data_IF_882876353993
#
_entry.id   IF_882876353993
#
_cell.length_a   1.000
_cell.length_b   1.000
_cell.length_c   1.000
_cell.angle_alpha   90.00
_cell.angle_beta   90.00
_cell.angle_gamma   90.00
#
_symmetry.space_group_name_H-M   'P 1'
#
loop_
_entity.id
_entity.type
_entity.pdbx_description
1 polymer ?
2 non-polymer ?
3 water ?
#
# COMPACT_ATOMS: atom_id res chain seq x y z
N UNK A 5 2.40 9.86 -30.30
CA UNK A 5 2.94 11.24 -30.38
C UNK A 5 3.04 11.89 -29.00
N UNK A 6 1.90 12.08 -28.31
CA UNK A 6 1.99 12.36 -26.88
C UNK A 6 2.57 11.12 -26.18
N UNK A 7 2.31 9.93 -26.73
CA UNK A 7 2.96 8.71 -26.25
C UNK A 7 4.47 8.79 -26.41
N UNK A 8 4.94 9.04 -27.64
CA UNK A 8 6.36 9.21 -27.92
C UNK A 8 6.97 10.29 -27.03
N UNK A 9 6.23 11.36 -26.84
CA UNK A 9 6.66 12.47 -26.03
C UNK A 9 6.81 12.03 -24.58
N UNK A 10 5.86 11.23 -24.08
CA UNK A 10 5.92 10.78 -22.69
C UNK A 10 7.06 9.80 -22.44
N UNK A 11 7.27 8.86 -23.40
CA UNK A 11 8.40 7.94 -23.35
C UNK A 11 9.69 8.72 -23.17
N UNK A 12 9.87 9.78 -23.99
CA UNK A 12 11.11 10.53 -24.00
C UNK A 12 11.33 11.19 -22.63
N UNK A 13 10.24 11.66 -22.02
CA UNK A 13 10.25 12.20 -20.66
C UNK A 13 10.72 11.18 -19.63
N UNK A 14 10.15 9.98 -19.69
CA UNK A 14 10.47 8.95 -18.72
C UNK A 14 11.95 8.57 -18.81
N UNK A 15 12.50 8.60 -20.04
CA UNK A 15 13.88 8.25 -20.27
C UNK A 15 14.81 9.18 -19.50
N UNK A 16 14.38 10.45 -19.32
CA UNK A 16 15.17 11.45 -18.63
C UNK A 16 15.40 11.08 -17.16
N UNK A 17 14.49 10.28 -16.56
CA UNK A 17 14.55 10.03 -15.12
C UNK A 17 14.91 8.59 -14.73
N UNK A 18 14.90 7.64 -15.68
CA UNK A 18 15.10 6.21 -15.36
C UNK A 18 16.56 5.87 -15.60
N UNK A 19 16.97 4.69 -15.16
CA UNK A 19 18.31 4.20 -15.40
C UNK A 19 18.43 3.90 -16.89
N UNK A 20 19.64 4.01 -17.49
CA UNK A 20 19.85 3.54 -18.85
C UNK A 20 19.89 2.02 -18.93
N UNK A 21 19.50 1.48 -20.08
CA UNK A 21 19.75 0.08 -20.32
C UNK A 21 18.50 -0.75 -20.12
N UNK A 22 18.72 -2.07 -19.98
CA UNK A 22 17.69 -3.06 -20.20
C UNK A 22 17.96 -4.25 -19.26
N UNK A 23 17.12 -4.46 -18.24
CA UNK A 23 17.39 -5.50 -17.25
C UNK A 23 17.22 -6.92 -17.79
N UNK A 24 16.61 -7.08 -18.97
CA UNK A 24 16.59 -8.35 -19.69
C UNK A 24 18.01 -8.84 -19.96
N UNK A 25 18.96 -7.90 -19.99
CA UNK A 25 20.37 -8.23 -20.15
C UNK A 25 20.91 -9.04 -18.96
N UNK A 26 20.30 -8.95 -17.76
CA UNK A 26 20.88 -9.57 -16.56
C UNK A 26 19.89 -10.45 -15.80
N UNK A 27 18.62 -10.53 -16.27
CA UNK A 27 17.57 -11.34 -15.68
C UNK A 27 17.13 -12.46 -16.62
N UNK A 28 16.72 -13.60 -16.02
CA UNK A 28 16.18 -14.76 -16.71
C UNK A 28 14.86 -15.17 -16.10
N UNK A 29 14.08 -15.95 -16.85
CA UNK A 29 12.97 -16.71 -16.30
C UNK A 29 11.95 -15.78 -15.64
N UNK A 30 11.50 -14.79 -16.42
CA UNK A 30 10.35 -13.97 -16.03
C UNK A 30 9.10 -14.82 -15.91
N UNK A 31 8.48 -14.77 -14.73
CA UNK A 31 7.24 -15.48 -14.46
C UNK A 31 6.27 -14.49 -13.83
N UNK A 32 5.10 -14.34 -14.44
CA UNK A 32 4.07 -13.42 -13.96
C UNK A 32 3.52 -13.97 -12.65
N UNK A 33 3.50 -13.13 -11.61
CA UNK A 33 2.99 -13.54 -10.32
C UNK A 33 1.77 -12.71 -9.89
N UNK A 34 1.44 -11.60 -10.57
CA UNK A 34 0.26 -10.81 -10.20
C UNK A 34 0.09 -9.57 -11.08
N UNK A 35 -1.02 -8.85 -10.88
CA UNK A 35 -1.31 -7.61 -11.60
C UNK A 35 -1.94 -6.63 -10.62
N UNK A 36 -1.53 -5.36 -10.67
CA UNK A 36 -2.17 -4.30 -9.92
C UNK A 36 -2.92 -3.37 -10.88
N UNK A 37 -3.19 -2.13 -10.44
CA UNK A 37 -3.97 -1.18 -11.23
C UNK A 37 -3.11 -0.47 -12.28
N UNK A 38 -1.78 -0.45 -12.10
CA UNK A 38 -0.88 0.22 -13.02
C UNK A 38 -0.07 -0.76 -13.88
N UNK A 39 -0.13 -2.07 -13.62
CA UNK A 39 0.70 -2.99 -14.38
C UNK A 39 0.76 -4.38 -13.77
N UNK A 40 1.72 -5.19 -14.26
CA UNK A 40 1.88 -6.58 -13.86
C UNK A 40 3.17 -6.71 -13.07
N UNK A 41 3.28 -7.80 -12.29
CA UNK A 41 4.42 -8.09 -11.48
C UNK A 41 4.89 -9.49 -11.88
N UNK A 42 6.16 -9.60 -12.25
CA UNK A 42 6.81 -10.86 -12.55
C UNK A 42 7.90 -11.10 -11.52
N UNK A 43 8.25 -12.34 -11.25
CA UNK A 43 9.53 -12.62 -10.62
C UNK A 43 10.53 -12.89 -11.73
N UNK A 44 11.79 -12.71 -11.43
CA UNK A 44 12.87 -13.01 -12.34
C UNK A 44 14.08 -13.42 -11.53
N UNK A 45 14.95 -14.20 -12.19
CA UNK A 45 16.19 -14.66 -11.60
C UNK A 45 17.33 -13.79 -12.10
N UNK A 46 18.13 -13.27 -11.16
CA UNK A 46 19.38 -12.62 -11.53
C UNK A 46 20.34 -13.70 -12.01
N UNK A 47 20.78 -13.64 -13.27
CA UNK A 47 21.59 -14.70 -13.84
C UNK A 47 22.88 -14.97 -13.05
N UNK A 48 23.64 -13.90 -12.72
CA UNK A 48 24.95 -14.02 -12.08
C UNK A 48 24.86 -14.70 -10.71
N UNK A 49 23.79 -14.45 -9.95
CA UNK A 49 23.74 -14.82 -8.54
C UNK A 49 22.78 -15.98 -8.24
N UNK A 50 21.75 -16.17 -9.09
CA UNK A 50 20.60 -17.01 -8.77
C UNK A 50 19.60 -16.34 -7.81
N UNK A 51 19.81 -15.05 -7.47
CA UNK A 51 18.91 -14.34 -6.58
C UNK A 51 17.64 -13.96 -7.32
N UNK A 52 16.55 -13.78 -6.57
CA UNK A 52 15.27 -13.50 -7.18
C UNK A 52 14.94 -12.02 -6.93
N UNK A 53 14.33 -11.39 -7.93
CA UNK A 53 13.82 -10.03 -7.84
C UNK A 53 12.45 -10.01 -8.44
N UNK A 54 11.72 -8.91 -8.18
CA UNK A 54 10.40 -8.68 -8.70
C UNK A 54 10.56 -7.55 -9.72
N UNK A 55 9.75 -7.61 -10.77
CA UNK A 55 9.79 -6.64 -11.84
C UNK A 55 8.35 -6.21 -12.09
N UNK A 56 8.07 -4.92 -11.79
CA UNK A 56 6.78 -4.31 -12.08
C UNK A 56 6.89 -3.66 -13.46
N UNK A 57 5.94 -4.04 -14.31
CA UNK A 57 5.87 -3.61 -15.70
C UNK A 57 4.58 -2.87 -15.94
N UNK A 58 4.71 -1.58 -16.26
CA UNK A 58 3.61 -0.64 -16.31
C UNK A 58 3.58 -0.04 -17.73
N UNK A 59 2.53 -0.35 -18.49
CA UNK A 59 2.40 0.12 -19.85
C UNK A 59 2.04 1.61 -19.84
N UNK A 60 2.83 2.40 -20.55
CA UNK A 60 2.62 3.84 -20.62
C UNK A 60 1.28 4.21 -21.26
N UNK A 61 0.66 3.30 -22.03
CA UNK A 61 -0.57 3.64 -22.73
C UNK A 61 -1.81 3.17 -21.97
N UNK A 62 -1.65 2.52 -20.80
CA UNK A 62 -2.78 1.90 -20.11
C UNK A 62 -2.99 2.51 -18.73
N UNK A 63 -2.53 3.75 -18.52
CA UNK A 63 -2.67 4.43 -17.25
C UNK A 63 -3.87 5.38 -17.32
N UNK A 64 -4.60 5.54 -16.21
CA UNK A 64 -5.61 6.58 -16.05
C UNK A 64 -4.94 7.96 -16.02
N UNK A 65 -3.86 8.12 -15.23
CA UNK A 65 -3.07 9.34 -15.19
C UNK A 65 -1.60 8.98 -15.34
N UNK A 66 -1.10 9.04 -16.59
CA UNK A 66 0.21 8.47 -16.88
C UNK A 66 1.28 9.27 -16.16
N UNK A 67 1.03 10.56 -15.81
CA UNK A 67 2.02 11.36 -15.10
C UNK A 67 2.29 10.79 -13.69
N UNK A 68 1.38 9.98 -13.15
CA UNK A 68 1.59 9.39 -11.83
C UNK A 68 2.71 8.33 -11.83
N UNK A 69 3.11 7.83 -13.02
CA UNK A 69 4.21 6.89 -13.12
C UNK A 69 5.50 7.46 -12.53
N UNK A 70 5.67 8.81 -12.56
CA UNK A 70 6.84 9.46 -11.95
C UNK A 70 6.93 9.19 -10.45
N UNK A 71 5.78 8.88 -9.79
CA UNK A 71 5.75 8.51 -8.37
C UNK A 71 6.74 7.38 -8.07
N UNK A 72 6.77 6.36 -8.91
CA UNK A 72 7.75 5.27 -8.80
C UNK A 72 9.18 5.82 -8.64
N UNK A 73 9.58 6.78 -9.48
CA UNK A 73 10.99 7.14 -9.41
C UNK A 73 11.22 8.17 -8.28
N UNK A 74 10.23 9.01 -7.94
CA UNK A 74 10.32 9.83 -6.75
C UNK A 74 10.51 8.97 -5.48
N UNK A 75 9.66 7.95 -5.28
CA UNK A 75 9.83 7.12 -4.09
C UNK A 75 11.19 6.41 -4.12
N UNK A 76 11.56 5.86 -5.29
CA UNK A 76 12.77 5.07 -5.39
C UNK A 76 13.98 5.93 -5.01
N UNK A 77 14.01 7.19 -5.47
CA UNK A 77 15.17 8.05 -5.24
C UNK A 77 15.22 8.55 -3.80
N UNK A 78 14.06 8.79 -3.15
CA UNK A 78 14.01 9.73 -2.05
C UNK A 78 13.47 9.12 -0.74
N UNK A 79 12.58 8.11 -0.79
CA UNK A 79 11.83 7.73 0.41
C UNK A 79 11.94 6.22 0.70
N UNK A 80 13.09 5.62 0.33
CA UNK A 80 13.49 4.29 0.79
C UNK A 80 13.61 4.27 2.32
N UNK A 81 13.27 3.13 2.96
CA UNK A 81 13.01 2.93 4.39
C UNK A 81 12.79 1.43 4.60
N UNK A 82 13.02 0.96 5.81
CA UNK A 82 13.01 -0.46 6.12
C UNK A 82 11.60 -1.07 6.08
N UNK A 83 10.55 -0.22 6.12
CA UNK A 83 9.18 -0.71 6.01
C UNK A 83 8.59 -0.27 4.67
N UNK A 84 9.44 0.04 3.68
CA UNK A 84 9.07 0.32 2.32
C UNK A 84 9.84 -0.66 1.43
N UNK A 85 9.15 -1.25 0.47
CA UNK A 85 9.76 -2.17 -0.48
C UNK A 85 11.03 -1.51 -1.08
N UNK A 86 12.14 -2.27 -1.12
CA UNK A 86 13.37 -1.75 -1.73
C UNK A 86 13.17 -1.71 -3.24
N UNK A 87 13.49 -0.57 -3.85
CA UNK A 87 13.39 -0.41 -5.28
C UNK A 87 14.80 -0.14 -5.80
N UNK A 88 15.27 -0.99 -6.73
CA UNK A 88 16.68 -1.02 -7.10
C UNK A 88 16.94 -0.16 -8.33
N UNK A 89 16.14 -0.32 -9.38
CA UNK A 89 16.41 0.40 -10.62
C UNK A 89 15.10 0.52 -11.39
N UNK A 90 15.06 1.51 -12.27
CA UNK A 90 13.91 1.73 -13.15
C UNK A 90 14.46 1.87 -14.55
N UNK A 91 13.66 1.45 -15.54
CA UNK A 91 14.08 1.39 -16.92
C UNK A 91 12.88 1.68 -17.81
N UNK A 92 13.14 2.21 -19.00
CA UNK A 92 12.13 2.29 -20.07
C UNK A 92 12.40 1.13 -21.02
N UNK A 93 11.47 0.19 -21.08
CA UNK A 93 11.64 -0.99 -21.91
C UNK A 93 10.48 -0.99 -22.89
N UNK A 94 10.81 -0.69 -24.16
CA UNK A 94 9.79 -0.50 -25.17
C UNK A 94 8.77 0.56 -24.75
N UNK A 95 7.50 0.17 -24.62
CA UNK A 95 6.41 1.04 -24.23
C UNK A 95 6.03 0.90 -22.75
N UNK A 96 6.94 0.34 -21.93
CA UNK A 96 6.68 0.08 -20.52
C UNK A 96 7.77 0.67 -19.63
N UNK A 97 7.33 1.13 -18.45
CA UNK A 97 8.21 1.41 -17.33
C UNK A 97 8.37 0.10 -16.55
N UNK A 98 9.63 -0.30 -16.38
CA UNK A 98 9.98 -1.42 -15.51
C UNK A 98 10.70 -0.91 -14.27
N UNK A 99 10.23 -1.41 -13.14
CA UNK A 99 10.89 -1.23 -11.87
C UNK A 99 11.34 -2.61 -11.36
N UNK A 100 12.66 -2.75 -11.17
CA UNK A 100 13.26 -3.91 -10.57
C UNK A 100 13.35 -3.62 -9.07
N UNK A 101 12.79 -4.52 -8.28
CA UNK A 101 12.61 -4.27 -6.87
C UNK A 101 12.71 -5.58 -6.10
N UNK A 102 12.67 -5.43 -4.78
CA UNK A 102 12.70 -6.55 -3.87
C UNK A 102 11.50 -7.45 -4.16
N UNK A 103 11.74 -8.78 -4.10
CA UNK A 103 10.69 -9.79 -4.12
C UNK A 103 10.30 -10.11 -2.67
N UNK A 104 9.06 -9.76 -2.32
CA UNK A 104 8.48 -9.94 -0.99
C UNK A 104 7.77 -11.29 -0.97
N UNK A 105 8.54 -12.32 -0.58
CA UNK A 105 8.14 -13.69 -0.85
C UNK A 105 7.07 -14.15 0.13
N UNK A 106 6.82 -13.36 1.20
CA UNK A 106 5.70 -13.61 2.10
C UNK A 106 4.37 -13.23 1.48
N UNK A 107 4.40 -12.54 0.33
CA UNK A 107 3.19 -12.25 -0.40
C UNK A 107 2.49 -11.00 0.13
N UNK A 108 1.28 -10.76 -0.39
CA UNK A 108 0.48 -9.61 -0.01
C UNK A 108 -0.41 -9.97 1.18
N UNK A 109 -0.77 -8.95 1.97
CA UNK A 109 -1.63 -9.19 3.11
C UNK A 109 -3.01 -9.64 2.65
N UNK A 110 -3.41 -9.36 1.40
CA UNK A 110 -4.70 -9.74 0.87
C UNK A 110 -4.94 -11.25 0.99
N UNK A 111 -3.93 -12.07 0.66
CA UNK A 111 -4.10 -13.51 0.65
C UNK A 111 -4.42 -13.99 2.08
N UNK A 112 -3.74 -13.39 3.07
CA UNK A 112 -3.92 -13.73 4.48
C UNK A 112 -5.33 -13.35 4.97
N UNK A 113 -5.78 -12.12 4.67
CA UNK A 113 -7.07 -11.68 5.20
C UNK A 113 -8.20 -12.45 4.52
N UNK A 114 -7.99 -12.91 3.26
CA UNK A 114 -8.96 -13.69 2.52
C UNK A 114 -9.15 -15.08 3.15
N UNK A 115 -8.07 -15.77 3.55
CA UNK A 115 -8.07 -17.22 3.77
C UNK A 115 -7.88 -17.61 5.24
N UNK A 116 -7.64 -16.64 6.13
CA UNK A 116 -7.03 -16.88 7.43
C UNK A 116 -7.77 -15.99 8.42
N UNK A 117 -7.60 -16.22 9.72
CA UNK A 117 -8.12 -15.30 10.75
C UNK A 117 -6.98 -14.83 11.63
N UNK A 118 -6.60 -13.57 11.47
CA UNK A 118 -5.48 -13.02 12.22
C UNK A 118 -5.89 -12.85 13.68
N UNK A 119 -4.98 -13.10 14.61
CA UNK A 119 -5.19 -12.76 16.01
C UNK A 119 -4.66 -11.34 16.24
N UNK A 120 -4.80 -10.82 17.47
CA UNK A 120 -4.56 -9.41 17.71
C UNK A 120 -3.08 -9.12 17.81
N UNK A 121 -2.28 -10.09 18.23
CA UNK A 121 -0.84 -10.02 18.16
C UNK A 121 -0.34 -9.78 16.72
N UNK A 122 -0.95 -10.49 15.75
CA UNK A 122 -0.61 -10.39 14.33
C UNK A 122 -1.12 -9.05 13.79
N UNK A 123 -2.36 -8.69 14.14
CA UNK A 123 -2.97 -7.45 13.68
C UNK A 123 -2.10 -6.31 14.19
N UNK A 124 -1.73 -6.36 15.48
CA UNK A 124 -0.94 -5.29 16.10
C UNK A 124 0.44 -5.17 15.42
N UNK A 125 1.03 -6.30 15.03
CA UNK A 125 2.29 -6.29 14.32
C UNK A 125 2.16 -5.56 12.96
N UNK A 126 1.12 -5.83 12.17
CA UNK A 126 0.94 -5.20 10.89
C UNK A 126 0.71 -3.70 11.07
N UNK A 127 -0.16 -3.32 11.99
CA UNK A 127 -0.50 -1.92 12.21
C UNK A 127 0.73 -1.15 12.68
N UNK A 128 1.55 -1.75 13.56
CA UNK A 128 2.71 -1.05 14.07
C UNK A 128 3.70 -0.76 12.93
N UNK A 129 3.94 -1.79 12.09
CA UNK A 129 4.86 -1.68 10.97
C UNK A 129 4.37 -0.64 9.96
N UNK A 130 3.08 -0.65 9.64
CA UNK A 130 2.53 0.30 8.68
C UNK A 130 2.62 1.72 9.23
N UNK A 131 2.32 1.87 10.53
CA UNK A 131 2.34 3.18 11.19
C UNK A 131 3.75 3.72 11.29
N UNK A 132 4.75 2.86 11.50
CA UNK A 132 6.15 3.26 11.41
C UNK A 132 6.45 3.85 10.03
N UNK A 133 6.04 3.17 8.95
CA UNK A 133 6.23 3.62 7.59
C UNK A 133 5.53 4.96 7.35
N UNK A 134 4.24 5.04 7.74
CA UNK A 134 3.46 6.25 7.54
C UNK A 134 4.00 7.42 8.37
N UNK A 135 4.49 7.20 9.60
CA UNK A 135 4.98 8.33 10.39
C UNK A 135 6.12 9.00 9.64
N UNK A 136 7.03 8.20 9.07
CA UNK A 136 8.19 8.72 8.38
C UNK A 136 7.77 9.43 7.07
N UNK A 137 6.87 8.79 6.31
CA UNK A 137 6.40 9.37 5.05
C UNK A 137 5.68 10.69 5.30
N UNK A 138 4.69 10.66 6.20
CA UNK A 138 3.85 11.80 6.51
C UNK A 138 4.69 12.98 7.02
N UNK A 139 5.75 12.71 7.80
CA UNK A 139 6.60 13.76 8.36
C UNK A 139 7.30 14.50 7.22
N UNK A 140 7.49 13.78 6.10
CA UNK A 140 8.09 14.34 4.90
C UNK A 140 7.04 14.78 3.87
N UNK A 141 5.76 14.82 4.23
CA UNK A 141 4.71 15.30 3.35
C UNK A 141 4.22 14.29 2.31
N UNK A 142 4.70 13.05 2.37
CA UNK A 142 4.28 12.05 1.39
C UNK A 142 3.02 11.35 1.90
N UNK A 143 1.97 11.36 1.07
CA UNK A 143 0.73 10.65 1.31
C UNK A 143 0.65 9.47 0.35
N UNK A 144 0.45 8.25 0.89
CA UNK A 144 0.42 7.06 0.06
C UNK A 144 -0.84 7.04 -0.82
N UNK A 145 -1.99 7.20 -0.19
CA UNK A 145 -3.31 7.36 -0.81
C UNK A 145 -3.88 6.04 -1.36
N UNK A 146 -3.20 4.91 -1.17
CA UNK A 146 -3.81 3.63 -1.54
C UNK A 146 -3.52 2.54 -0.53
N UNK A 147 -3.69 2.86 0.75
CA UNK A 147 -3.53 1.91 1.82
C UNK A 147 -4.72 0.92 1.81
N UNK A 148 -4.37 -0.38 1.76
CA UNK A 148 -5.29 -1.51 1.75
C UNK A 148 -4.44 -2.76 1.81
N UNK A 149 -5.04 -3.92 2.08
CA UNK A 149 -4.27 -5.15 2.26
C UNK A 149 -3.35 -5.42 1.06
N UNK A 150 -3.81 -5.14 -0.16
CA UNK A 150 -3.00 -5.40 -1.36
C UNK A 150 -1.67 -4.64 -1.40
N UNK A 151 -1.61 -3.48 -0.72
CA UNK A 151 -0.45 -2.62 -0.66
C UNK A 151 0.53 -2.99 0.44
N UNK A 152 0.22 -3.99 1.27
CA UNK A 152 1.09 -4.40 2.35
C UNK A 152 1.67 -5.77 2.00
N UNK A 153 3.00 -5.83 1.88
CA UNK A 153 3.73 -7.04 1.50
C UNK A 153 4.58 -7.54 2.68
N UNK A 154 4.88 -8.83 2.65
CA UNK A 154 5.65 -9.48 3.69
C UNK A 154 6.91 -10.13 3.10
N UNK A 155 8.03 -10.04 3.84
CA UNK A 155 9.18 -10.89 3.59
C UNK A 155 8.84 -12.31 4.07
N UNK A 156 9.67 -13.29 3.68
CA UNK A 156 9.46 -14.69 4.08
C UNK A 156 9.40 -14.82 5.59
N UNK A 157 10.18 -13.97 6.30
CA UNK A 157 10.31 -14.06 7.76
C UNK A 157 9.36 -13.08 8.46
N UNK A 158 8.39 -12.51 7.71
CA UNK A 158 7.22 -11.87 8.28
C UNK A 158 7.36 -10.38 8.54
N UNK A 159 8.39 -9.74 7.96
CA UNK A 159 8.58 -8.30 8.04
C UNK A 159 7.60 -7.62 7.06
N UNK A 160 7.06 -6.46 7.45
CA UNK A 160 5.95 -5.80 6.79
C UNK A 160 6.47 -4.57 6.03
N UNK A 161 6.10 -4.44 4.74
CA UNK A 161 6.59 -3.34 3.93
C UNK A 161 5.46 -2.79 3.07
N UNK A 162 5.41 -1.46 2.95
CA UNK A 162 4.49 -0.78 2.06
C UNK A 162 4.99 -0.86 0.63
N UNK A 163 4.02 -1.01 -0.28
CA UNK A 163 4.28 -1.09 -1.71
C UNK A 163 3.19 -0.31 -2.42
N UNK A 164 3.21 -0.27 -3.76
CA UNK A 164 2.17 0.36 -4.58
C UNK A 164 2.00 1.85 -4.29
N UNK A 165 3.09 2.59 -4.49
CA UNK A 165 3.13 4.04 -4.32
C UNK A 165 2.66 4.80 -5.55
N UNK A 166 2.10 4.10 -6.52
CA UNK A 166 1.76 4.69 -7.80
C UNK A 166 0.80 5.88 -7.69
N UNK A 167 0.00 5.97 -6.63
CA UNK A 167 -0.98 7.02 -6.46
C UNK A 167 -0.58 8.01 -5.38
N UNK A 168 0.69 7.98 -4.92
CA UNK A 168 1.09 8.87 -3.84
C UNK A 168 1.16 10.33 -4.33
N UNK A 169 1.22 11.27 -3.39
CA UNK A 169 1.39 12.70 -3.68
C UNK A 169 2.12 13.34 -2.51
N UNK A 170 2.59 14.58 -2.70
CA UNK A 170 3.32 15.29 -1.66
C UNK A 170 2.58 16.57 -1.27
N UNK A 171 2.59 16.86 0.02
CA UNK A 171 2.13 18.15 0.52
C UNK A 171 3.34 18.89 1.12
N UNK A 172 3.21 20.22 1.26
CA UNK A 172 4.30 21.07 1.65
C UNK A 172 3.70 22.39 2.08
N UNK A 173 4.54 23.27 2.66
CA UNK A 173 4.10 24.63 2.94
C UNK A 173 3.42 25.23 1.71
N UNK A 174 3.98 25.06 0.50
CA UNK A 174 3.45 25.76 -0.68
C UNK A 174 2.26 25.01 -1.29
N UNK A 175 2.08 23.72 -0.91
CA UNK A 175 0.99 22.91 -1.42
C UNK A 175 0.45 22.12 -0.23
N UNK A 176 -0.28 22.76 0.71
CA UNK A 176 -0.58 22.10 1.99
C UNK A 176 -1.59 20.96 1.95
N UNK A 177 -2.40 20.87 0.89
CA UNK A 177 -3.46 19.88 0.72
C UNK A 177 -3.48 19.38 -0.73
N UNK A 178 -3.98 18.14 -0.88
CA UNK A 178 -4.26 17.53 -2.17
C UNK A 178 -5.77 17.64 -2.40
N UNK A 179 -6.18 17.48 -3.68
CA UNK A 179 -7.59 17.49 -4.03
C UNK A 179 -8.02 16.31 -4.91
N UNK A 180 -7.07 15.53 -5.46
CA UNK A 180 -7.39 14.55 -6.48
C UNK A 180 -8.21 13.39 -5.87
N UNK A 181 -9.14 12.89 -6.68
CA UNK A 181 -9.96 11.73 -6.32
C UNK A 181 -9.11 10.50 -6.65
N UNK A 182 -8.46 9.93 -5.64
CA UNK A 182 -7.48 8.88 -5.90
C UNK A 182 -7.65 7.83 -4.80
N UNK A 183 -7.46 6.55 -5.14
CA UNK A 183 -7.43 5.47 -4.17
C UNK A 183 -8.30 4.32 -4.68
N UNK A 184 -8.83 3.54 -3.74
CA UNK A 184 -9.67 2.39 -4.03
C UNK A 184 -10.97 2.56 -3.26
N UNK A 185 -12.11 2.61 -3.99
CA UNK A 185 -13.37 3.14 -3.45
C UNK A 185 -13.64 2.80 -1.98
N UNK A 186 -13.56 1.50 -1.63
CA UNK A 186 -14.00 1.01 -0.33
C UNK A 186 -13.09 1.51 0.79
N UNK A 187 -11.86 1.91 0.45
CA UNK A 187 -10.86 2.33 1.43
C UNK A 187 -10.71 3.85 1.52
N UNK A 188 -11.41 4.59 0.67
CA UNK A 188 -11.23 6.04 0.54
C UNK A 188 -11.78 6.78 1.76
N UNK A 189 -11.05 7.82 2.24
CA UNK A 189 -11.47 8.64 3.37
C UNK A 189 -12.70 9.45 2.99
N UNK A 190 -13.66 9.73 3.90
CA UNK A 190 -14.87 10.47 3.49
C UNK A 190 -14.60 11.89 2.99
N UNK A 191 -13.65 12.64 3.59
CA UNK A 191 -13.31 13.98 3.10
C UNK A 191 -12.80 13.91 1.65
N UNK A 192 -12.10 12.82 1.30
CA UNK A 192 -11.57 12.66 -0.06
C UNK A 192 -12.70 12.37 -1.04
N UNK A 193 -13.62 11.46 -0.68
CA UNK A 193 -14.82 11.23 -1.47
C UNK A 193 -15.64 12.54 -1.63
N UNK A 194 -15.70 13.36 -0.57
CA UNK A 194 -16.44 14.62 -0.57
C UNK A 194 -15.77 15.72 -1.38
N UNK A 195 -14.52 15.52 -1.83
CA UNK A 195 -13.76 16.49 -2.60
C UNK A 195 -13.38 17.70 -1.73
N UNK A 196 -13.12 17.44 -0.45
CA UNK A 196 -12.50 18.43 0.43
C UNK A 196 -10.99 18.30 0.25
N UNK A 197 -10.24 19.41 0.25
CA UNK A 197 -8.79 19.33 0.19
C UNK A 197 -8.36 18.53 1.41
N UNK A 198 -7.38 17.64 1.23
CA UNK A 198 -7.02 16.68 2.28
C UNK A 198 -5.51 16.54 2.42
N UNK A 199 -5.12 15.88 3.52
CA UNK A 199 -3.74 15.64 3.84
C UNK A 199 -3.48 14.16 4.16
N UNK A 200 -2.36 13.91 4.87
CA UNK A 200 -1.94 12.57 5.28
C UNK A 200 -3.00 11.82 6.11
N UNK A 201 -3.94 12.56 6.74
CA UNK A 201 -5.02 11.95 7.50
C UNK A 201 -5.74 10.85 6.72
N UNK A 202 -5.86 10.99 5.39
CA UNK A 202 -6.63 10.04 4.58
C UNK A 202 -6.04 8.62 4.70
N UNK A 203 -4.72 8.52 4.87
CA UNK A 203 -4.04 7.23 5.01
C UNK A 203 -4.44 6.55 6.33
N UNK A 204 -4.66 7.36 7.38
CA UNK A 204 -5.08 6.82 8.68
C UNK A 204 -6.49 6.20 8.58
N UNK A 205 -7.41 6.88 7.88
CA UNK A 205 -8.72 6.31 7.61
C UNK A 205 -8.58 4.99 6.85
N UNK A 206 -7.80 5.02 5.75
CA UNK A 206 -7.63 3.83 4.94
C UNK A 206 -7.09 2.68 5.79
N UNK A 207 -6.12 2.94 6.69
CA UNK A 207 -5.61 1.93 7.59
C UNK A 207 -6.74 1.33 8.46
N UNK A 208 -7.61 2.21 8.98
CA UNK A 208 -8.79 1.78 9.71
C UNK A 208 -9.61 0.76 8.94
N UNK A 209 -9.85 1.02 7.64
CA UNK A 209 -10.56 0.09 6.80
C UNK A 209 -9.76 -1.21 6.66
N UNK A 210 -8.43 -1.14 6.64
CA UNK A 210 -7.63 -2.35 6.55
C UNK A 210 -7.73 -3.17 7.85
N UNK A 211 -7.91 -2.50 8.99
CA UNK A 211 -8.13 -3.20 10.24
C UNK A 211 -9.43 -4.00 10.14
N UNK A 212 -10.47 -3.40 9.56
CA UNK A 212 -11.74 -4.07 9.31
C UNK A 212 -11.53 -5.25 8.38
N UNK A 213 -10.71 -5.10 7.31
CA UNK A 213 -10.34 -6.23 6.49
C UNK A 213 -9.76 -7.34 7.35
N UNK A 214 -8.86 -6.99 8.27
CA UNK A 214 -8.12 -7.98 9.04
C UNK A 214 -9.02 -8.71 10.04
N UNK A 215 -10.06 -8.05 10.53
CA UNK A 215 -10.97 -8.60 11.53
C UNK A 215 -12.10 -9.34 10.83
N UNK A 216 -12.79 -8.67 9.87
CA UNK A 216 -13.97 -9.15 9.17
C UNK A 216 -13.67 -9.89 7.85
N UNK A 217 -12.47 -9.76 7.26
CA UNK A 217 -12.15 -10.44 6.01
C UNK A 217 -12.52 -9.65 4.76
N UNK A 218 -13.22 -8.52 4.91
CA UNK A 218 -13.48 -7.63 3.79
C UNK A 218 -13.74 -6.22 4.31
N UNK A 219 -13.59 -5.18 3.44
CA UNK A 219 -13.90 -3.81 3.82
C UNK A 219 -15.41 -3.65 3.90
N UNK A 220 -15.94 -2.62 4.61
CA UNK A 220 -17.36 -2.29 4.57
C UNK A 220 -17.84 -2.06 3.14
N UNK A 221 -19.10 -2.47 2.89
CA UNK A 221 -19.88 -2.20 1.70
C UNK A 221 -19.28 -2.89 0.47
N UNK A 222 -18.50 -3.95 0.70
CA UNK A 222 -17.74 -4.58 -0.36
C UNK A 222 -18.63 -5.25 -1.42
N UNK A 223 -19.89 -5.54 -1.06
CA UNK A 223 -20.90 -6.10 -1.95
C UNK A 223 -21.59 -5.02 -2.80
N UNK A 224 -21.51 -3.75 -2.37
CA UNK A 224 -22.06 -2.66 -3.15
C UNK A 224 -21.11 -2.35 -4.31
N UNK A 225 -21.63 -1.97 -5.50
CA UNK A 225 -20.75 -1.52 -6.58
C UNK A 225 -20.03 -0.25 -6.10
N UNK A 226 -18.81 0.06 -6.62
CA UNK A 226 -17.97 1.09 -6.03
C UNK A 226 -18.58 2.49 -5.94
N UNK A 227 -19.18 3.02 -7.03
CA UNK A 227 -19.77 4.36 -7.02
C UNK A 227 -20.79 4.48 -5.88
N UNK A 228 -21.54 3.41 -5.60
CA UNK A 228 -22.54 3.39 -4.55
C UNK A 228 -21.90 3.31 -3.17
N UNK A 229 -20.82 2.54 -3.01
CA UNK A 229 -20.15 2.41 -1.71
C UNK A 229 -19.55 3.75 -1.25
N UNK A 230 -18.99 4.51 -2.20
CA UNK A 230 -18.41 5.83 -1.92
C UNK A 230 -19.48 6.78 -1.38
N UNK A 231 -20.66 6.79 -2.02
CA UNK A 231 -21.81 7.54 -1.53
C UNK A 231 -22.11 7.18 -0.08
N UNK A 232 -22.09 5.88 0.23
CA UNK A 232 -22.38 5.42 1.58
C UNK A 232 -21.32 5.90 2.57
N UNK A 233 -20.04 5.82 2.17
CA UNK A 233 -18.94 6.22 3.04
C UNK A 233 -19.04 7.72 3.32
N UNK A 234 -19.33 8.48 2.26
CA UNK A 234 -19.49 9.93 2.34
C UNK A 234 -20.60 10.29 3.32
N UNK A 235 -21.77 9.63 3.17
CA UNK A 235 -22.99 10.06 3.86
C UNK A 235 -23.12 9.47 5.27
N UNK A 236 -22.69 8.22 5.51
CA UNK A 236 -23.02 7.54 6.76
C UNK A 236 -21.98 7.79 7.84
N UNK A 237 -22.38 7.47 9.07
CA UNK A 237 -21.46 7.38 10.19
C UNK A 237 -20.37 6.34 9.92
N UNK A 238 -19.25 6.40 10.66
CA UNK A 238 -18.14 5.47 10.48
C UNK A 238 -18.63 4.04 10.43
N UNK A 239 -18.05 3.18 9.57
CA UNK A 239 -18.53 1.81 9.47
C UNK A 239 -18.21 1.04 10.76
N UNK A 240 -18.98 -0.01 11.01
CA UNK A 240 -18.88 -0.80 12.22
C UNK A 240 -18.31 -2.18 11.87
N UNK A 241 -17.45 -2.72 12.75
CA UNK A 241 -17.05 -4.12 12.66
C UNK A 241 -18.30 -5.01 12.64
N UNK A 242 -18.41 -5.93 11.68
CA UNK A 242 -19.41 -6.99 11.70
C UNK A 242 -19.25 -7.83 12.98
N UNK A 243 -18.02 -7.95 13.49
CA UNK A 243 -17.67 -8.86 14.57
C UNK A 243 -17.14 -8.14 15.81
N UNK A 244 -17.87 -7.12 16.29
CA UNK A 244 -17.46 -6.28 17.42
C UNK A 244 -17.12 -7.11 18.65
N UNK A 245 -17.91 -8.17 18.90
CA UNK A 245 -17.73 -9.03 20.07
C UNK A 245 -16.43 -9.82 20.05
N UNK A 246 -15.75 -9.84 18.89
CA UNK A 246 -14.55 -10.63 18.67
C UNK A 246 -13.29 -9.79 18.88
N UNK A 247 -13.40 -8.49 19.15
CA UNK A 247 -12.21 -7.67 19.29
C UNK A 247 -12.06 -7.21 20.74
N UNK A 248 -10.81 -7.11 21.23
CA UNK A 248 -10.52 -6.62 22.57
C UNK A 248 -10.98 -5.17 22.70
N UNK A 249 -11.27 -4.66 23.92
CA UNK A 249 -11.50 -3.22 24.10
C UNK A 249 -10.36 -2.36 23.57
N UNK A 250 -9.11 -2.81 23.78
CA UNK A 250 -7.88 -2.18 23.27
C UNK A 250 -7.94 -1.97 21.75
N UNK A 251 -8.36 -2.98 20.97
CA UNK A 251 -8.42 -2.88 19.51
C UNK A 251 -9.56 -1.97 19.07
N UNK A 252 -10.74 -2.08 19.69
CA UNK A 252 -11.85 -1.18 19.43
C UNK A 252 -11.45 0.28 19.69
N UNK A 253 -10.78 0.54 20.81
CA UNK A 253 -10.32 1.88 21.16
C UNK A 253 -9.34 2.40 20.10
N UNK A 254 -8.43 1.53 19.65
CA UNK A 254 -7.50 1.85 18.58
C UNK A 254 -8.27 2.22 17.31
N UNK A 255 -9.18 1.34 16.89
CA UNK A 255 -9.92 1.57 15.66
C UNK A 255 -10.69 2.88 15.69
N UNK A 256 -11.18 3.26 16.88
CA UNK A 256 -12.02 4.43 17.02
C UNK A 256 -11.20 5.71 16.81
N UNK A 257 -9.86 5.61 16.95
CA UNK A 257 -8.96 6.72 16.64
C UNK A 257 -8.68 6.85 15.12
N UNK A 258 -8.93 5.76 14.35
CA UNK A 258 -8.69 5.74 12.91
C UNK A 258 -9.92 6.19 12.15
N UNK A 259 -11.09 5.59 12.45
CA UNK A 259 -12.29 5.80 11.65
C UNK A 259 -13.10 6.99 12.22
N UNK A 260 -12.45 8.18 12.25
CA UNK A 260 -13.05 9.45 12.66
C UNK A 260 -13.37 10.25 11.39
N UNK A 261 -14.64 10.65 11.21
CA UNK A 261 -15.04 11.34 10.00
C UNK A 261 -14.29 12.66 9.84
N UNK A 262 -14.11 13.39 10.93
CA UNK A 262 -13.48 14.71 10.88
C UNK A 262 -11.98 14.52 10.88
N UNK A 263 -11.27 14.83 9.76
CA UNK A 263 -9.83 14.61 9.70
C UNK A 263 -9.02 15.25 10.83
N UNK A 264 -9.49 16.41 11.35
CA UNK A 264 -8.79 17.17 12.38
C UNK A 264 -8.85 16.47 13.73
N UNK A 265 -9.79 15.53 13.90
CA UNK A 265 -9.96 14.80 15.14
C UNK A 265 -9.42 13.37 15.03
N UNK A 266 -9.06 12.93 13.82
CA UNK A 266 -8.48 11.61 13.60
C UNK A 266 -7.09 11.61 14.21
N UNK A 267 -6.66 10.52 14.82
CA UNK A 267 -5.29 10.37 15.30
C UNK A 267 -4.31 10.42 14.10
N UNK A 268 -3.11 10.97 14.36
CA UNK A 268 -2.00 10.94 13.43
C UNK A 268 -1.17 9.68 13.65
N UNK A 269 -0.36 9.34 12.65
CA UNK A 269 0.50 8.18 12.73
C UNK A 269 1.38 8.27 13.98
N UNK A 270 2.03 9.44 14.16
CA UNK A 270 2.91 9.67 15.31
C UNK A 270 2.15 9.39 16.61
N UNK A 271 0.91 9.87 16.74
CA UNK A 271 0.13 9.63 17.94
C UNK A 271 -0.21 8.14 18.10
N UNK A 272 -0.62 7.49 16.99
CA UNK A 272 -1.03 6.09 17.01
C UNK A 272 0.12 5.16 17.41
N UNK A 273 1.37 5.53 17.12
CA UNK A 273 2.50 4.72 17.53
C UNK A 273 2.57 4.50 19.06
N UNK A 274 1.92 5.37 19.85
CA UNK A 274 1.93 5.30 21.31
C UNK A 274 0.67 4.62 21.84
N UNK A 275 -0.28 4.23 20.98
CA UNK A 275 -1.48 3.58 21.45
C UNK A 275 -1.13 2.26 22.15
N UNK A 276 -1.80 1.95 23.29
CA UNK A 276 -1.59 0.69 24.00
C UNK A 276 -1.90 -0.58 23.19
N UNK A 277 -2.85 -0.53 22.25
CA UNK A 277 -3.10 -1.66 21.37
C UNK A 277 -1.81 -2.18 20.74
N UNK A 278 -0.87 -1.29 20.41
CA UNK A 278 0.31 -1.73 19.68
C UNK A 278 1.31 -2.43 20.60
N UNK A 279 1.13 -2.35 21.92
CA UNK A 279 1.97 -3.14 22.83
C UNK A 279 1.76 -4.65 22.63
N UNK A 280 0.60 -5.04 22.06
CA UNK A 280 0.26 -6.42 21.73
C UNK A 280 1.07 -6.98 20.54
N UNK A 281 1.75 -6.11 19.78
CA UNK A 281 2.35 -6.51 18.51
C UNK A 281 3.37 -7.61 18.74
N UNK A 282 3.20 -8.72 18.03
CA UNK A 282 4.19 -9.77 18.07
C UNK A 282 5.36 -9.43 17.15
N UNK A 283 6.46 -10.20 17.25
CA UNK A 283 7.57 -10.06 16.31
C UNK A 283 7.14 -10.53 14.93
N UNK A 284 7.97 -10.28 13.89
CA UNK A 284 7.70 -10.76 12.53
C UNK A 284 7.35 -12.25 12.43
N UNK A 285 8.06 -13.08 13.19
CA UNK A 285 7.79 -14.51 13.22
C UNK A 285 6.32 -14.83 13.49
N UNK A 286 5.57 -13.94 14.19
CA UNK A 286 4.20 -14.25 14.58
C UNK A 286 3.28 -14.30 13.35
N UNK A 287 3.70 -13.64 12.26
CA UNK A 287 2.97 -13.49 10.99
C UNK A 287 3.18 -14.70 10.06
N UNK A 288 4.35 -15.32 10.17
CA UNK A 288 4.85 -16.30 9.22
C UNK A 288 3.88 -17.48 9.04
N UNK A 289 3.27 -18.01 10.12
CA UNK A 289 2.32 -19.12 9.98
C UNK A 289 1.05 -18.80 9.18
N UNK A 290 0.68 -17.52 8.99
CA UNK A 290 -0.48 -17.16 8.19
C UNK A 290 -0.25 -17.32 6.67
N UNK A 291 0.99 -17.35 6.23
CA UNK A 291 1.37 -17.26 4.81
C UNK A 291 1.02 -18.57 4.10
N UNK A 292 0.64 -18.47 2.82
CA UNK A 292 0.14 -19.63 2.07
C UNK A 292 1.05 -20.84 2.24
N UNK A 293 2.37 -20.67 2.07
CA UNK A 293 3.35 -21.75 2.09
C UNK A 293 3.52 -22.42 3.46
N UNK A 294 2.87 -21.88 4.50
CA UNK A 294 3.06 -22.33 5.88
C UNK A 294 1.79 -22.82 6.54
N UNK A 295 0.63 -22.28 6.15
CA UNK A 295 -0.57 -22.48 6.94
C UNK A 295 -1.19 -23.85 6.68
N UNK A 296 -0.81 -24.58 5.60
CA UNK A 296 -1.33 -25.94 5.44
C UNK A 296 -0.19 -26.95 5.41
N UNK A 297 0.99 -26.55 5.91
CA UNK A 297 2.22 -27.33 5.83
C UNK A 297 2.20 -28.40 6.94
X LIG B 1 1.81 -7.00 -5.44
X LIG B 1 7.58 -7.45 -4.63
X LIG B 1 4.28 -5.35 -5.90
X LIG B 1 6.55 -5.25 -5.33
X LIG B 1 6.61 -6.61 -5.08
X LIG B 1 5.82 -8.72 -4.85
X LIG B 1 4.94 -9.94 -4.77
X LIG B 1 3.84 -9.79 -3.73
X LIG B 1 0.60 -7.81 -5.45
X LIG B 1 2.97 -7.52 -5.85
X LIG B 1 2.99 -8.68 -6.34
X LIG B 1 4.23 -6.74 -5.67
X LIG B 1 5.40 -4.64 -5.74
X LIG B 1 7.11 -8.73 -4.50
X LIG B 1 5.76 -11.17 -4.45
X LIG B 1 5.43 -7.38 -5.23
X LIG B 1 1.78 -6.17 -5.16
X LIG B 1 8.41 -7.25 -4.44
X LIG B 1 3.50 -4.92 -6.21
X LIG B 1 7.33 -4.73 -5.23
X LIG B 1 4.52 -10.07 -5.65
X LIG B 1 4.05 -10.30 -2.94
X LIG B 1 2.99 -10.10 -4.10
X LIG B 1 3.74 -8.85 -3.48
X LIG B 1 0.62 -8.40 -6.21
X LIG B 1 -0.17 -7.23 -5.51
X LIG B 1 0.56 -8.33 -4.63
X LIG B 1 6.01 -11.16 -3.50
X LIG B 1 6.55 -11.17 -5.00
X LIG B 1 5.22 -11.97 -4.64
#
# INVERSE_FOLDING_TARGET
>A
GPLGSSHEQFRAALQAVVDPGDPRSYLDNFIKIGEGSTGIVCIATVRSSGKLVAVKKMDLRKQQRRELLFNEVVIMRDYQHENVVEMYNSYLVGDELWVVMEFLEGGALTDIVTHTRMNEEQIAAVCLAVLQALSVLHAQGVIHRDIKSDSILLTHDGRVKLSDFGFCAQVSKEVPRRKSLVGTPYWMAPELISRLPYGPEVDIWSLGIMVIEMVDGEPPYFNEPPLKAMKMIRDNLPPRLKNLHKVSPSLKGFLDRLLVRDPAQRATAAELLKHPFLAKAGPPASIVPLMRQNRTR
>B hetero
1 M4I N1 N3 C4 C5 C6 C7 C8 C10 C1 C2 O1 C3 N2 N4 C9 C11 H4 H7 H5 H6 H8 H13 H14 H12 H1 H2 H3 H11 H9 H10
#
